data_IF_963640201174
#
_entry.id   IF_963640201174
#
_cell.length_a   1.000
_cell.length_b   1.000
_cell.length_c   1.000
_cell.angle_alpha   90.00
_cell.angle_beta   90.00
_cell.angle_gamma   90.00
#
_symmetry.space_group_name_H-M   'P 1'
#
loop_
_entity.id
_entity.type
_entity.pdbx_description
1 polymer ?
#
# COMPACT_ATOMS: atom_id res chain seq x y z
N UNK A 1 -15.99 7.14 14.20
CA UNK A 1 -16.60 8.59 13.91
C UNK A 1 -15.79 9.65 13.73
N UNK A 2 -14.96 10.09 15.07
CA UNK A 2 -14.46 11.55 15.10
C UNK A 2 -13.04 11.25 14.28
N UNK A 3 -12.34 10.27 13.63
CA UNK A 3 -10.84 9.72 12.56
C UNK A 3 -11.75 9.74 11.29
N UNK A 4 -12.99 9.43 10.91
CA UNK A 4 -13.36 9.92 9.31
C UNK A 4 -14.04 11.25 9.52
N UNK A 5 -14.47 12.24 10.44
CA UNK A 5 -14.83 13.74 10.64
C UNK A 5 -13.31 14.35 10.58
N UNK A 6 -11.97 14.01 10.76
CA UNK A 6 -11.39 14.71 10.85
C UNK A 6 -10.83 15.03 9.22
N UNK A 7 -11.27 13.38 8.19
CA UNK A 7 -10.66 13.55 6.70
C UNK A 7 -11.94 13.63 6.23
N UNK A 8 -13.26 14.23 6.25
CA UNK A 8 -14.80 14.47 5.49
C UNK A 8 -14.03 15.36 4.52
N UNK A 9 -13.30 16.03 4.41
CA UNK A 9 -12.99 16.93 3.00
C UNK A 9 -11.87 16.36 1.94
N UNK A 10 -11.22 15.49 2.81
CA UNK A 10 -10.33 14.53 1.46
C UNK A 10 -11.35 14.56 0.37
N UNK A 11 -10.68 14.40 -0.85
CA UNK A 11 -11.75 13.79 -2.27
C UNK A 11 -10.67 12.84 -2.57
N UNK A 12 -9.76 11.55 -2.02
CA UNK A 12 -9.16 10.72 -2.19
C UNK A 12 -9.26 9.77 -1.30
N UNK A 13 -10.03 10.15 0.07
CA UNK A 13 -10.62 9.24 1.00
C UNK A 13 -12.33 8.61 1.00
N UNK A 14 -12.69 7.59 0.79
CA UNK A 14 -14.21 7.10 0.53
C UNK A 14 -14.89 7.98 1.92
N UNK A 15 -15.86 8.76 1.38
CA UNK A 15 -17.02 9.25 2.25
C UNK A 15 -17.63 8.69 2.24
N UNK A 16 -17.52 9.23 3.85
CA UNK A 16 -18.15 8.03 5.34
C UNK A 16 -19.70 8.72 6.10
N UNK A 17 -21.13 8.65 5.60
CA UNK A 17 -22.31 9.02 6.31
C UNK A 17 -22.05 8.84 7.19
N UNK A 18 -22.09 7.18 8.14
CA UNK A 18 -22.64 7.13 9.50
C UNK A 18 -22.64 5.95 9.43
N UNK A 19 -23.32 5.02 10.59
CA UNK A 19 -24.16 4.24 10.48
C UNK A 19 -24.93 3.87 10.50
N UNK A 20 -25.71 2.44 10.33
CA UNK A 20 -27.14 2.77 10.57
C UNK A 20 -27.46 0.67 11.16
N UNK A 21 -28.49 0.59 11.64
CA UNK A 21 -28.69 -0.67 12.01
C UNK A 21 -29.98 -1.70 11.15
N UNK A 22 -29.60 -2.51 10.94
CA UNK A 22 -30.49 -3.64 10.03
C UNK A 22 -31.75 -4.20 11.06
N UNK A 23 -32.94 -3.56 10.73
CA UNK A 23 -33.98 -3.83 11.88
C UNK A 23 -34.06 -5.05 12.17
N UNK A 24 -34.55 -6.34 11.02
CA UNK A 24 -34.30 -7.56 11.09
C UNK A 24 -33.05 -8.48 12.16
N UNK A 25 -31.83 -8.12 11.50
CA UNK A 25 -30.84 -8.76 12.45
C UNK A 25 -30.06 -8.13 13.72
N UNK A 26 -30.26 -6.70 13.34
CA UNK A 26 -29.75 -5.71 14.73
C UNK A 26 -28.38 -5.47 14.44
N UNK A 27 -27.83 -6.17 13.66
CA UNK A 27 -26.49 -5.96 13.09
C UNK A 27 -25.99 -4.46 12.82
N UNK A 28 -25.28 -3.52 13.21
CA UNK A 28 -24.93 -2.41 12.67
C UNK A 28 -23.97 -2.37 11.28
N UNK A 29 -24.60 -1.36 10.64
CA UNK A 29 -23.93 -1.60 9.14
C UNK A 29 -23.14 -0.14 8.96
N UNK A 30 -22.72 0.10 8.02
CA UNK A 30 -21.60 1.54 7.62
C UNK A 30 -22.43 1.76 6.47
N UNK A 31 -22.64 3.45 6.66
CA UNK A 31 -23.25 3.90 5.21
C UNK A 31 -22.05 4.78 4.65
N UNK A 32 -21.78 4.66 3.52
CA UNK A 32 -20.76 5.40 2.74
C UNK A 32 -20.79 5.05 1.39
N UNK A 33 -20.29 6.30 0.14
CA UNK A 33 -19.88 5.73 -1.09
C UNK A 33 -19.70 5.24 -1.78
N UNK A 34 -20.45 4.40 -2.67
CA UNK A 34 -20.26 3.85 -3.86
C UNK A 34 -19.33 3.48 -4.47
N UNK A 35 -18.11 2.77 -4.76
CA UNK A 35 -16.84 2.76 -5.38
C UNK A 35 -16.84 1.51 -6.33
N UNK A 36 -18.08 1.96 -7.75
CA UNK A 36 -18.56 0.92 -8.57
C UNK A 36 -17.52 0.24 -9.54
N UNK A 37 -16.44 0.21 -9.30
CA UNK A 37 -14.93 -0.65 -10.25
C UNK A 37 -14.75 -1.65 -8.72
N UNK A 38 -15.07 -1.68 -7.80
CA UNK A 38 -14.42 -2.42 -6.94
C UNK A 38 -12.79 -2.30 -6.09
N UNK A 39 -12.15 -2.67 -5.76
CA UNK A 39 -10.97 -2.37 -5.03
C UNK A 39 -9.61 -2.36 -6.20
N UNK A 40 -8.50 -2.19 -5.62
CA UNK A 40 -7.21 -2.44 -6.59
C UNK A 40 -6.99 -3.32 -6.96
N UNK A 41 -6.55 -4.72 -6.13
CA UNK A 41 -6.81 -5.84 -6.22
C UNK A 41 -7.62 -6.48 -7.35
N UNK A 42 -8.59 -6.49 -7.26
CA UNK A 42 -9.36 -6.43 -8.57
C UNK A 42 -9.21 -6.28 -10.01
N UNK A 43 -8.82 -5.11 -9.74
CA UNK A 43 -8.28 -4.23 -11.19
C UNK A 43 -7.17 -4.25 -11.39
N UNK A 44 -6.06 -5.38 -11.22
CA UNK A 44 -4.66 -5.50 -11.61
C UNK A 44 -4.33 -5.64 -12.92
N UNK A 45 -5.23 -6.29 -13.49
CA UNK A 45 -5.01 -6.91 -14.91
C UNK A 45 -5.09 -5.59 -16.05
N UNK A 46 -6.27 -5.13 -15.44
CA UNK A 46 -6.47 -3.92 -16.13
C UNK A 46 -5.53 -2.58 -16.20
N UNK A 47 -4.63 -2.73 -14.58
CA UNK A 47 -4.17 -1.75 -14.52
C UNK A 47 -2.36 -1.62 -15.03
N UNK A 48 -2.30 -2.74 -15.13
CA UNK A 48 -0.55 -3.54 -16.17
C UNK A 48 -1.06 -3.18 -17.04
N UNK A 49 -1.97 -3.13 -17.66
CA UNK A 49 -2.46 -2.33 -19.20
C UNK A 49 -1.94 -1.09 -19.71
N UNK A 50 -2.08 -0.73 -18.18
CA UNK A 50 -2.09 1.17 -18.34
C UNK A 50 -1.15 1.36 -18.80
N UNK A 51 -0.49 2.72 -19.80
CA UNK A 51 0.38 3.37 -20.09
C UNK A 51 1.12 4.30 -18.71
N UNK A 52 1.99 4.52 -18.05
CA UNK A 52 2.98 4.88 -17.05
C UNK A 52 2.23 6.30 -16.68
N UNK A 53 1.87 7.17 -17.49
CA UNK A 53 1.12 8.52 -16.61
C UNK A 53 -0.49 7.74 -16.43
N UNK A 54 -1.16 6.85 -16.81
CA UNK A 54 -2.15 6.66 -15.99
C UNK A 54 -1.70 6.17 -14.60
N UNK A 55 -0.45 4.84 -14.51
CA UNK A 55 0.00 4.53 -13.20
C UNK A 55 0.20 5.17 -12.37
N UNK A 56 0.71 6.53 -13.11
CA UNK A 56 1.78 7.30 -12.33
C UNK A 56 0.55 8.15 -11.12
N UNK A 57 -0.83 8.61 -12.52
CA UNK A 57 -1.65 9.62 -11.81
C UNK A 57 -2.86 8.79 -11.09
N UNK A 58 -2.73 7.19 -10.56
CA UNK A 58 -2.90 6.74 -9.82
C UNK A 58 -2.50 6.90 -8.52
N UNK A 59 -1.20 6.42 -8.84
CA UNK A 59 0.13 6.66 -7.61
C UNK A 59 -0.05 7.75 -6.66
N UNK A 60 -0.05 8.62 -7.52
CA UNK A 60 -0.94 10.26 -7.17
C UNK A 60 -1.90 10.31 -6.33
N UNK A 61 -2.46 9.64 -6.67
CA UNK A 61 -4.61 10.08 -6.23
C UNK A 61 -3.77 9.13 -4.42
N UNK A 62 -3.26 7.61 -4.80
CA UNK A 62 -2.80 7.05 -3.27
C UNK A 62 -2.22 8.24 -2.25
N UNK A 63 -0.94 8.15 -2.70
CA UNK A 63 0.08 8.70 -2.25
C UNK A 63 -0.71 10.22 -1.33
N UNK A 64 -1.25 10.67 -2.18
CA UNK A 64 -2.38 12.15 -1.92
C UNK A 64 -3.14 11.85 -0.54
N UNK A 65 -4.47 10.83 -0.70
CA UNK A 65 -4.88 10.39 0.31
C UNK A 65 -4.35 10.09 1.76
N UNK A 66 -3.30 9.27 1.73
CA UNK A 66 -2.43 8.77 2.55
C UNK A 66 -1.57 9.90 3.19
N UNK A 67 -0.96 10.89 2.70
CA UNK A 67 -0.27 12.06 2.84
C UNK A 67 -1.48 12.88 3.21
N UNK A 68 -2.66 13.23 2.92
CA UNK A 68 -3.48 13.81 4.14
C UNK A 68 -4.03 13.21 5.24
N UNK A 69 -3.97 11.95 5.46
CA UNK A 69 -4.27 11.02 6.58
C UNK A 69 -2.94 11.27 7.64
N UNK A 70 -1.63 11.05 7.59
CA UNK A 70 -0.24 11.37 7.98
C UNK A 70 -0.24 13.12 8.47
N UNK A 71 -1.02 13.78 7.68
CA UNK A 71 -0.41 15.45 7.62
C UNK A 71 -1.80 15.70 9.15
N UNK A 72 -2.97 15.02 9.35
CA UNK A 72 -3.58 14.60 10.56
C UNK A 72 -3.41 13.75 11.80
N UNK A 73 -2.10 13.63 11.46
CA UNK A 73 -1.53 12.22 12.42
C UNK A 73 -2.76 11.02 12.64
N UNK A 74 -3.03 10.67 11.51
CA UNK A 74 -3.35 9.10 11.35
C UNK A 74 -2.76 8.58 10.40
N UNK A 75 -2.22 7.33 10.85
CA UNK A 75 -1.90 6.13 10.37
C UNK A 75 -2.62 5.04 10.40
N UNK A 76 -3.15 4.24 8.67
CA UNK A 76 -3.98 4.12 8.43
C UNK A 76 -4.02 2.30 9.14
N UNK A 77 -2.86 1.86 9.79
CA UNK A 77 -2.79 0.37 10.17
C UNK A 77 -2.48 -0.72 9.24
N UNK A 78 -3.41 -1.03 7.91
CA UNK A 78 -4.25 -1.71 7.40
C UNK A 78 -4.17 -1.55 5.74
N UNK A 79 -2.82 -0.67 4.99
CA UNK A 79 -2.72 -0.40 3.94
C UNK A 79 -2.56 -1.13 2.77
N UNK A 80 -3.64 -1.60 1.84
CA UNK A 80 -3.39 -2.48 1.12
C UNK A 80 -4.17 -2.64 -0.03
N UNK A 81 -3.66 -2.79 -1.10
CA UNK A 81 -4.52 -2.96 -2.18
C UNK A 81 -6.30 -3.02 -2.59
N UNK A 82 -6.64 -4.13 -1.50
CA UNK A 82 -8.02 -4.50 -1.04
C UNK A 82 -8.88 -3.02 -0.48
N UNK A 83 -8.21 -2.21 0.29
CA UNK A 83 -8.87 -1.32 0.72
C UNK A 83 -8.57 0.46 -0.26
N UNK A 84 -8.09 0.04 -1.48
CA UNK A 84 -8.18 0.80 -2.44
C UNK A 84 -8.89 0.92 -3.24
N UNK A 85 -9.94 1.82 -3.44
CA UNK A 85 -10.95 1.48 -4.30
C UNK A 85 -11.12 1.98 -5.66
N UNK A 86 -11.82 1.85 -6.72
CA UNK A 86 -11.71 2.28 -7.83
C UNK A 86 -13.13 2.53 -8.05
N UNK A 87 -13.51 4.15 -8.39
CA UNK A 87 -14.61 4.28 -9.09
C UNK A 87 -14.59 5.07 -10.38
N UNK A 88 -15.56 5.03 -11.00
CA UNK A 88 -15.49 5.71 -12.45
C UNK A 88 -16.22 6.84 -12.52
N UNK A 89 -16.85 8.03 -12.73
CA UNK A 89 -17.58 8.65 -13.18
C UNK A 89 -17.11 9.61 -14.63
N UNK A 90 -18.01 9.20 -15.29
CA UNK A 90 -18.22 9.85 -16.35
C UNK A 90 -17.11 9.71 -17.45
N UNK A 91 -15.68 8.73 -17.33
CA UNK A 91 -14.66 8.80 -18.56
C UNK A 91 -13.38 9.22 -17.18
N UNK A 92 -13.91 9.41 -15.60
CA UNK A 92 -12.80 10.02 -14.87
C UNK A 92 -12.87 9.07 -13.85
N UNK A 93 -11.47 8.47 -14.00
CA UNK A 93 -11.31 6.79 -12.99
C UNK A 93 -10.48 7.86 -11.70
N UNK A 94 -11.31 7.44 -10.71
CA UNK A 94 -10.72 8.21 -9.70
C UNK A 94 -10.68 6.84 -8.29
N UNK A 95 -9.35 7.40 -7.36
CA UNK A 95 -9.08 6.09 -6.45
C UNK A 95 -10.07 6.80 -5.02
N UNK A 96 -10.09 5.88 -4.15
CA UNK A 96 -10.60 6.26 -3.11
C UNK A 96 -9.80 4.90 -1.76
N UNK A 97 -9.28 5.58 -1.12
CA UNK A 97 -8.53 5.03 0.31
C UNK A 97 -9.64 4.74 1.03
N UNK A 98 -9.88 3.66 1.73
CA UNK A 98 -11.11 2.97 2.71
C UNK A 98 -10.80 2.29 3.67
N UNK A 99 -11.67 1.87 4.63
CA UNK A 99 -11.61 1.34 5.62
C UNK A 99 -10.28 1.47 6.60
N UNK A 100 -11.16 2.82 7.46
CA UNK A 100 -10.10 3.49 8.23
C UNK A 100 -10.52 2.82 9.53
N UNK A 101 -10.72 1.47 9.71
CA UNK A 101 -11.31 0.99 11.04
C UNK A 101 -10.30 0.33 11.62
N UNK A 102 -8.95 0.53 11.54
CA UNK A 102 -7.83 0.33 12.31
C UNK A 102 -6.92 1.45 12.27
N UNK A 103 -7.24 2.53 11.94
CA UNK A 103 -6.45 4.11 12.63
C UNK A 103 -5.84 3.73 13.74
N UNK A 104 -4.93 4.48 13.73
CA UNK A 104 -4.90 4.41 15.45
C UNK A 104 -5.57 5.71 15.90
N UNK A 105 -6.37 5.75 17.20
CA UNK A 105 -6.56 4.74 18.12
C UNK A 105 -7.26 3.44 18.07
N UNK A 106 -8.20 3.17 17.29
CA UNK A 106 -8.80 2.37 17.23
C UNK A 106 -8.23 0.95 17.18
N UNK A 107 -7.04 0.55 16.80
CA UNK A 107 -6.19 -0.55 17.23
C UNK A 107 -5.80 -0.79 18.47
N UNK A 108 -6.53 0.08 19.22
CA UNK A 108 -6.54 -0.07 21.32
C UNK A 108 -6.90 -1.68 21.76
N UNK A 109 -7.55 -2.15 20.85
CA UNK A 109 -8.59 -3.54 21.04
C UNK A 109 -7.50 -4.35 20.70
N UNK A 110 -6.42 -4.84 20.47
CA UNK A 110 -5.81 -5.80 19.78
C UNK A 110 -4.75 -6.33 21.46
N UNK A 111 -4.59 -7.54 21.22
CA UNK A 111 -3.50 -7.68 22.91
C UNK A 111 -1.82 -7.60 22.03
N UNK A 112 -1.69 -7.48 22.82
CA UNK A 112 -0.31 -6.88 23.11
C UNK A 112 1.13 -7.47 22.26
N UNK A 113 1.15 -8.96 22.15
CA UNK A 113 2.10 -9.41 21.01
C UNK A 113 1.13 -9.87 19.44
N UNK A 114 -0.71 -9.87 19.34
CA UNK A 114 -1.37 -10.03 17.99
C UNK A 114 -0.77 -8.95 17.06
N UNK A 115 -0.52 -10.18 15.60
CA UNK A 115 -0.82 -9.39 14.43
C UNK A 115 -1.54 -9.21 13.70
N UNK A 116 -2.28 -8.45 13.53
CA UNK A 116 -3.51 -8.72 12.75
C UNK A 116 -3.27 -7.52 11.18
N UNK A 117 -3.38 -7.93 9.91
CA UNK A 117 -3.25 -7.40 8.84
C UNK A 117 -3.04 -8.49 7.25
N UNK A 118 -2.77 -7.93 6.42
CA UNK A 118 -2.11 -8.62 5.09
C UNK A 118 -0.82 -8.84 5.14
N UNK A 119 -0.22 -10.02 5.45
CA UNK A 119 1.45 -10.17 5.40
C UNK A 119 2.25 -9.48 4.68
N UNK A 120 1.90 -9.53 3.27
CA UNK A 120 2.96 -8.99 1.86
C UNK A 120 3.10 -7.83 2.36
N UNK A 121 1.79 -7.05 2.63
CA UNK A 121 1.84 -5.32 2.65
C UNK A 121 2.27 -4.94 4.57
N UNK A 122 2.91 -6.01 5.13
CA UNK A 122 3.05 -5.45 6.59
C UNK A 122 4.62 -5.12 6.61
N UNK A 123 4.72 -3.83 7.30
CA UNK A 123 6.23 -3.77 7.31
C UNK A 123 6.75 -4.77 8.73
N UNK A 124 8.28 -5.17 8.18
CA UNK A 124 9.15 -5.95 9.25
C UNK A 124 8.60 -5.37 10.78
N UNK A 125 8.84 -4.20 10.99
CA UNK A 125 9.07 -3.55 12.47
C UNK A 125 7.60 -4.16 12.75
N UNK A 126 6.54 -4.16 12.34
CA UNK A 126 5.00 -4.31 12.44
C UNK A 126 4.68 -6.51 12.86
N UNK A 127 5.11 -6.59 11.42
CA UNK A 127 5.53 -8.25 12.40
C UNK A 127 6.21 -8.98 13.43
N UNK A 128 6.85 -7.49 13.95
CA UNK A 128 7.95 -7.87 14.46
C UNK A 128 7.23 -7.35 15.93
N UNK A 129 6.11 -6.76 16.22
CA UNK A 129 5.78 -6.56 17.67
C UNK A 129 5.53 -4.61 17.98
N UNK A 130 6.37 -4.35 16.95
CA UNK A 130 6.08 -2.51 17.02
C UNK A 130 4.84 -2.17 16.32
N UNK A 131 5.00 -1.11 17.18
CA UNK A 131 3.60 0.11 16.61
C UNK A 131 3.73 0.32 15.38
N UNK A 132 2.78 0.33 14.58
CA UNK A 132 2.30 0.90 13.59
C UNK A 132 3.08 2.45 13.70
N UNK A 133 3.43 3.01 12.49
CA UNK A 133 3.91 4.30 12.47
C UNK A 133 3.36 4.90 11.38
N UNK A 134 3.63 6.25 10.35
CA UNK A 134 3.15 6.65 9.40
C UNK A 134 4.86 5.75 8.27
N UNK A 135 5.70 5.74 9.24
CA UNK A 135 6.51 4.98 8.10
C UNK A 135 6.29 3.27 7.62
N UNK A 136 5.08 3.00 8.15
CA UNK A 136 4.64 1.55 8.01
C UNK A 136 3.70 1.60 7.22
N UNK A 137 2.66 2.41 6.92
CA UNK A 137 2.05 2.90 5.95
C UNK A 137 2.87 2.67 4.36
N UNK A 138 3.81 3.76 4.49
CA UNK A 138 4.81 3.98 3.31
C UNK A 138 5.53 2.73 2.76
N UNK A 139 5.73 1.71 4.09
CA UNK A 139 5.91 0.58 3.48
C UNK A 139 4.98 -0.45 2.61
N UNK A 140 4.30 -0.10 3.05
CA UNK A 140 2.45 -0.66 2.11
C UNK A 140 2.27 -0.44 0.88
N UNK A 141 2.49 1.02 0.70
CA UNK A 141 2.15 1.49 -0.51
C UNK A 141 3.07 1.45 -1.35
N UNK A 142 4.79 1.04 -0.92
CA UNK A 142 6.04 -0.07 -1.61
C UNK A 142 5.05 -1.23 -2.44
N UNK A 143 4.56 -1.93 -1.77
CA UNK A 143 4.11 -3.44 -2.37
C UNK A 143 2.94 -3.16 -3.53
N UNK A 144 1.99 -1.80 -2.74
CA UNK A 144 1.15 -1.27 -3.84
C UNK A 144 1.92 -0.86 -5.27
N UNK A 145 3.24 0.01 -5.06
CA UNK A 145 3.72 0.39 -6.20
C UNK A 145 4.65 -0.46 -7.12
N UNK A 146 4.43 -2.24 -6.43
CA UNK A 146 5.36 -2.94 -7.17
C UNK A 146 4.07 -3.71 -7.63
N UNK A 147 3.17 -3.72 -7.54
CA UNK A 147 1.66 -4.58 -7.66
C UNK A 147 0.93 -3.73 -9.46
N UNK A 148 1.58 -2.59 -9.65
CA UNK A 148 1.48 -1.72 -10.21
C UNK A 148 2.49 -2.21 -11.54
N UNK A 149 3.43 -1.98 -11.25
CA UNK A 149 4.47 -2.86 -12.59
C UNK A 149 4.15 -4.08 -13.01
N UNK A 150 4.11 -5.09 -11.80
CA UNK A 150 3.93 -6.67 -11.66
C UNK A 150 2.75 -7.37 -12.60
N UNK A 151 1.46 -6.66 -12.16
CA UNK A 151 0.09 -7.11 -12.44
C UNK A 151 -0.37 -7.78 -11.45
N UNK A 152 0.12 -8.72 -10.58
CA UNK A 152 0.08 -9.60 -9.52
C UNK A 152 0.34 -9.35 -8.21
N UNK A 153 -0.22 -9.83 -7.31
CA UNK A 153 -0.26 -9.23 -5.61
C UNK A 153 1.30 -10.08 -5.02
N UNK A 154 1.81 -9.21 -4.02
CA UNK A 154 3.08 -9.75 -3.72
C UNK A 154 3.67 -11.08 -2.81
N UNK A 155 3.91 -11.60 -2.98
CA UNK A 155 4.44 -13.21 -2.86
C UNK A 155 3.11 -14.04 -3.18
N UNK A 156 2.57 -13.98 -4.26
CA UNK A 156 1.39 -14.81 -4.96
C UNK A 156 1.44 -16.10 -4.71
N UNK A 157 3.07 -16.84 -4.84
CA UNK A 157 3.72 -18.26 -5.45
C UNK A 157 4.29 -18.63 -4.30
N UNK A 158 3.26 -18.07 -2.93
CA UNK A 158 3.21 -18.90 -2.22
C UNK A 158 2.76 -19.05 -0.24
N UNK A 159 3.13 -19.42 0.24
CA UNK A 159 2.02 -19.41 1.29
C UNK A 159 2.13 -18.06 2.41
N UNK A 160 1.04 -17.28 2.67
CA UNK A 160 0.80 -16.48 3.72
C UNK A 160 1.32 -16.41 5.05
N UNK A 161 2.42 -17.26 5.66
CA UNK A 161 2.53 -17.90 7.30
C UNK A 161 3.42 -17.54 7.91
N UNK A 162 4.01 -17.69 9.07
CA UNK A 162 5.64 -17.67 9.96
C UNK A 162 6.30 -17.58 8.99
N UNK A 163 6.70 -18.50 8.07
CA UNK A 163 7.97 -18.46 6.93
C UNK A 163 8.18 -17.70 6.27
N UNK A 164 7.13 -16.80 5.54
CA UNK A 164 6.93 -15.49 4.59
C UNK A 164 7.24 -14.39 5.43
N UNK A 165 6.50 -14.34 6.62
CA UNK A 165 6.79 -13.26 7.32
C UNK A 165 8.11 -12.93 8.17
N UNK A 166 9.04 -14.46 8.80
CA UNK A 166 10.50 -14.34 8.92
C UNK A 166 11.29 -13.43 7.57
N UNK A 167 11.00 -14.21 6.74
CA UNK A 167 11.55 -13.77 5.36
C UNK A 167 11.81 -12.53 4.84
N UNK A 168 10.67 -11.68 5.05
CA UNK A 168 10.39 -10.33 4.80
C UNK A 168 11.34 -9.23 5.98
N UNK A 169 11.17 -10.15 7.22
CA UNK A 169 11.78 -9.66 8.68
C UNK A 169 13.68 -10.15 8.17
N UNK A 170 14.22 -10.66 7.39
CA UNK A 170 15.24 -11.03 7.05
C UNK A 170 15.60 -9.92 5.28
N UNK A 171 14.78 -9.01 5.43
CA UNK A 171 14.79 -8.20 3.85
C UNK A 171 14.42 -8.71 2.53
N UNK A 172 13.67 -10.00 2.76
CA UNK A 172 13.29 -10.52 1.16
C UNK A 172 11.80 -9.64 0.98
N UNK A 173 12.34 -9.29 -0.20
CA UNK A 173 11.40 -8.19 -0.99
C UNK A 173 11.18 -8.84 -2.59
N UNK A 174 9.68 -8.97 -3.22
CA UNK A 174 9.37 -9.01 -4.34
C UNK A 174 10.31 -8.56 -5.38
N UNK A 175 10.35 -9.68 -6.19
CA UNK A 175 11.36 -9.21 -7.79
C UNK A 175 11.21 -8.29 -8.62
N UNK A 176 11.83 -7.50 -8.89
CA UNK A 176 12.18 -6.43 -9.65
C UNK A 176 11.58 -6.83 -10.85
N UNK A 177 10.25 -5.88 -11.62
CA UNK A 177 10.14 -6.28 -12.95
C UNK A 177 11.32 -6.00 -14.19
N UNK A 178 11.23 -6.54 -14.81
CA UNK A 178 12.17 -5.64 -16.17
C UNK A 178 11.55 -5.17 -16.78
N UNK A 179 12.16 -4.00 -17.34
CA UNK A 179 12.05 -2.24 -17.93
C UNK A 179 11.24 -1.56 -16.57
N UNK A 180 10.92 -2.33 -15.33
CA UNK A 180 10.24 -0.76 -14.86
C UNK A 180 11.70 0.44 -14.67
N UNK A 181 11.13 1.41 -14.81
CA UNK A 181 11.73 2.58 -14.90
C UNK A 181 12.52 2.47 -13.74
N UNK A 182 13.55 2.87 -13.74
CA UNK A 182 14.75 3.17 -12.62
C UNK A 182 14.62 4.11 -11.59
N UNK A 183 13.98 5.63 -12.24
CA UNK A 183 13.44 6.10 -10.80
C UNK A 183 12.13 5.51 -9.90
N UNK A 184 11.53 4.91 -10.89
CA UNK A 184 10.06 4.38 -9.78
C UNK A 184 10.94 3.30 -8.98
N UNK A 185 11.83 2.36 -9.53
CA UNK A 185 12.20 1.58 -8.72
C UNK A 185 13.23 1.86 -7.64
N UNK A 186 13.71 3.18 -7.41
CA UNK A 186 14.81 3.57 -6.48
C UNK A 186 13.41 4.30 -5.23
N UNK A 187 12.52 4.89 -5.67
CA UNK A 187 11.44 5.43 -4.95
C UNK A 187 10.91 4.22 -4.35
N UNK A 188 10.24 3.47 -4.93
CA UNK A 188 10.09 2.07 -4.57
C UNK A 188 10.54 0.92 -3.83
N UNK A 189 12.38 1.40 -3.45
CA UNK A 189 13.14 0.60 -2.85
C UNK A 189 13.65 1.46 -1.91
N UNK A 190 13.23 3.01 -1.68
CA UNK A 190 13.20 4.05 -0.55
C UNK A 190 12.06 3.82 0.15
N UNK A 191 10.93 3.29 0.03
CA UNK A 191 9.55 3.20 0.82
C UNK A 191 9.93 1.77 1.41
N UNK A 192 10.28 0.63 0.84
CA UNK A 192 10.35 -0.17 1.57
C UNK A 192 11.97 -0.64 2.15
N UNK A 193 12.59 0.25 2.63
CA UNK A 193 13.73 0.46 3.34
C UNK A 193 13.59 -0.55 4.38
N UNK A 194 14.23 -1.43 5.36
CA UNK A 194 14.24 -2.39 6.37
C UNK A 194 14.37 -1.21 7.52
N UNK A 195 15.03 -0.50 7.89
CA UNK A 195 14.80 0.34 8.31
C UNK A 195 13.87 1.82 8.22
N UNK A 196 12.74 2.08 9.42
CA UNK A 196 11.53 2.96 9.32
C UNK A 196 12.08 4.20 9.10
N UNK A 197 13.21 4.31 9.68
CA UNK A 197 13.55 6.17 9.83
C UNK A 197 14.42 6.56 8.03
N UNK A 198 14.84 5.45 7.85
CA UNK A 198 15.52 6.09 6.00
C UNK A 198 13.96 5.44 5.19
N UNK A 199 12.57 5.22 5.68
CA UNK A 199 12.03 5.50 4.39
C UNK A 199 11.22 6.91 4.41
N UNK A 200 11.06 7.49 2.98
CA UNK A 200 10.44 9.26 3.09
C UNK A 200 9.09 8.89 4.14
N UNK A 201 8.94 10.34 4.26
CA UNK A 201 7.43 10.36 4.47
C UNK A 201 5.96 10.56 3.14
N UNK A 202 5.31 10.66 3.80
CA UNK A 202 4.08 10.68 2.47
C UNK A 202 4.38 11.99 1.36
N UNK A 203 4.54 12.58 2.39
CA UNK A 203 4.34 14.17 2.00
C UNK A 203 6.01 14.31 0.57
N UNK A 204 7.02 13.67 0.93
CA UNK A 204 8.27 13.27 0.41
C UNK A 204 7.61 12.66 -1.13
N UNK A 205 7.37 11.45 -0.83
CA UNK A 205 6.77 10.96 -1.71
C UNK A 205 5.51 11.44 -2.82
N UNK A 206 4.38 11.88 -2.45
CA UNK A 206 4.19 12.95 -3.02
C UNK A 206 4.58 13.79 -3.97
N UNK A 207 5.36 14.72 -3.67
CA UNK A 207 6.24 15.31 -4.20
C UNK A 207 7.23 14.92 -5.57
N UNK A 208 7.87 13.75 -5.41
CA UNK A 208 8.49 13.19 -6.11
C UNK A 208 7.84 12.51 -6.99
N UNK A 209 6.33 12.36 -6.73
CA UNK A 209 5.65 12.06 -7.85
C UNK A 209 4.85 12.63 -8.79
N UNK A 210 4.60 13.51 -7.77
CA UNK A 210 4.04 15.03 -8.34
C UNK A 210 5.36 15.86 -9.61
N UNK A 211 6.23 15.64 -9.77
CA UNK A 211 7.75 16.59 -10.08
C UNK A 211 7.28 15.60 -11.79
N UNK A 212 6.90 14.00 -11.27
CA UNK A 212 7.04 12.98 -12.83
C UNK A 212 5.82 13.50 -13.80
N UNK A 213 4.93 13.60 -13.01
CA UNK A 213 3.28 14.02 -13.69
C UNK A 213 2.78 15.67 -14.05
N UNK A 214 3.04 16.44 -13.51
CA UNK A 214 2.54 17.55 -13.47
C UNK A 214 4.24 18.29 -13.96
N UNK A 215 4.38 18.06 -15.08
CA UNK A 215 5.73 19.11 -15.91
C UNK A 215 5.20 20.76 -15.20
N UNK A 216 5.85 21.29 -14.17
CA UNK A 216 5.43 22.17 -13.51
C UNK A 216 5.78 23.17 -15.05
N UNK A 217 4.93 24.45 -15.67
CA UNK A 217 5.27 25.40 -16.64
C UNK A 217 6.38 26.17 -15.80
N UNK A 218 6.73 26.28 -14.77
CA UNK A 218 8.23 26.34 -14.61
C UNK A 218 9.38 25.65 -15.05
N UNK A 219 9.07 25.61 -16.46
CA UNK A 219 10.36 24.75 -17.30
C UNK A 219 11.34 25.31 -17.25
N UNK A 220 11.82 26.72 -16.74
CA UNK A 220 13.36 27.05 -16.26
C UNK A 220 14.13 26.72 -15.79
N UNK A 221 13.39 25.85 -14.51
CA UNK A 221 14.74 25.12 -13.87
C UNK A 221 14.62 23.77 -13.27
N UNK A 222 13.98 22.65 -14.23
CA UNK A 222 13.56 21.29 -14.15
C UNK A 222 15.06 21.16 -14.00
N UNK A 223 16.02 20.77 -12.77
CA UNK A 223 17.16 19.80 -12.47
C UNK A 223 17.31 18.62 -13.86
N UNK A 224 18.33 18.20 -14.04
CA UNK A 224 19.19 17.15 -15.13
C UNK A 224 18.71 15.97 -14.74
N UNK A 225 17.54 15.79 -13.61
CA UNK A 225 17.64 14.63 -13.06
C UNK A 225 16.21 14.13 -13.17
N UNK A 226 15.17 15.30 -12.93
CA UNK A 226 14.02 15.08 -13.28
C UNK A 226 13.56 14.53 -15.26
N UNK A 227 14.35 15.53 -15.59
CA UNK A 227 14.23 15.18 -17.10
C UNK A 227 14.49 13.74 -17.66
N UNK A 228 15.80 13.33 -16.51
CA UNK A 228 16.18 11.96 -17.26
C UNK A 228 15.13 11.31 -16.15
N UNK A 229 14.41 10.91 -15.26
CA UNK A 229 13.27 10.24 -14.69
C UNK A 229 11.99 10.37 -15.68
N UNK A 230 11.51 11.91 -15.99
CA UNK A 230 10.13 11.72 -17.37
C UNK A 230 10.93 11.11 -18.21
N UNK A 231 12.08 11.29 -19.07
CA UNK A 231 12.15 10.17 -20.24
C UNK A 231 12.06 9.12 -19.70
N UNK A 232 12.69 8.15 -18.74
CA UNK A 232 12.67 6.55 -18.46
C UNK A 232 10.93 6.11 -18.52
N UNK A 233 10.11 7.28 -18.00
CA UNK A 233 9.04 7.07 -18.89
C UNK A 233 7.95 6.99 -19.71
N UNK A 234 8.82 7.72 -20.58
CA UNK A 234 8.27 8.06 -22.11
C UNK A 234 9.06 6.76 -22.77
N UNK A 235 10.43 6.60 -22.67
CA UNK A 235 10.82 5.56 -23.21
C UNK A 235 10.56 3.74 -23.05
N UNK A 236 10.10 3.37 -21.72
CA UNK A 236 9.54 2.30 -21.13
C UNK A 236 8.33 1.77 -21.59
N UNK A 237 9.00 0.66 -21.87
CA UNK A 237 8.00 -0.52 -22.64
C UNK A 237 6.23 -0.78 -21.43
N UNK A 238 5.56 -0.81 -22.45
CA UNK A 238 4.12 -1.18 -21.67
C UNK A 238 4.53 -2.71 -21.54
N UNK A 239 5.13 -3.43 -20.42
CA UNK A 239 4.91 -4.84 -20.59
C UNK A 239 3.99 -5.32 -19.92
N UNK A 240 3.26 -6.42 -21.05
CA UNK A 240 2.77 -7.22 -21.02
C UNK A 240 2.90 -8.73 -20.04
N UNK A 241 2.93 -8.17 -18.71
CA UNK A 241 3.31 -9.04 -18.10
C UNK A 241 2.42 -10.41 -18.14
N UNK A 242 2.48 -11.33 -18.41
CA UNK A 242 1.82 -12.98 -18.61
C UNK A 242 2.01 -13.78 -17.31
N UNK A 243 2.37 -13.11 -15.87
CA UNK A 243 2.29 -13.35 -14.75
C UNK A 243 0.88 -14.05 -14.29
N UNK A 244 0.19 -14.51 -15.10
CA UNK A 244 -1.21 -15.07 -14.83
C UNK A 244 -0.65 -16.31 -14.07
N UNK A 245 0.14 -16.70 -13.09
CA UNK A 245 0.22 -17.27 -12.13
C UNK A 245 -0.99 -17.85 -11.25
N UNK A 246 -1.26 -18.34 -11.35
CA UNK A 246 -2.57 -19.00 -10.36
C UNK A 246 -1.88 -19.00 -9.09
N UNK A 247 -2.61 -17.81 -8.13
CA UNK A 247 -1.58 -17.60 -6.51
C UNK A 247 -1.88 -19.19 -6.02
N UNK A 248 -0.94 -19.28 -5.15
CA UNK A 248 -0.74 -20.18 -4.31
C UNK A 248 -1.88 -20.42 -3.21
N UNK A 249 -2.26 -21.98 -2.83
CA UNK A 249 -3.74 -21.83 -2.24
C UNK A 249 -4.19 -20.92 -0.92
N UNK A 250 -2.42 -21.26 -0.72
CA UNK A 250 -2.42 -20.53 0.99
C UNK A 250 -2.06 -19.39 1.16
N UNK A 251 -1.76 -18.60 -0.16
CA UNK A 251 -1.67 -16.92 -0.21
C UNK A 251 -2.84 -16.46 0.26
N UNK A 252 -3.13 -15.58 0.84
CA UNK A 252 -4.33 -14.63 1.29
C UNK A 252 -4.34 -13.08 1.85
N UNK A 253 -4.93 -12.26 1.03
CA UNK A 253 -4.56 -10.90 0.96
C UNK A 253 -5.86 -10.15 1.74
N UNK A 254 -6.86 -11.14 2.45
CA UNK A 254 -7.73 -10.60 3.33
C UNK A 254 -7.19 -10.08 4.44
N UNK A 255 -7.37 -9.17 5.63
CA UNK A 255 -6.93 -8.66 6.58
C UNK A 255 -7.50 -9.45 7.72
N UNK A 256 -6.65 -9.89 7.91
CA UNK A 256 -6.59 -11.18 9.73
C UNK A 256 -5.92 -11.20 10.88
N UNK A 257 -6.36 -11.43 11.81
CA UNK A 257 -5.77 -11.90 12.93
C UNK A 257 -4.79 -13.18 12.77
N UNK A 258 -3.19 -13.13 12.79
CA UNK A 258 -2.61 -14.05 12.41
C UNK A 258 -2.69 -15.10 13.46
N UNK A 259 -2.26 -16.52 12.97
CA UNK A 259 -2.36 -17.93 13.98
C UNK A 259 -0.69 -17.78 14.51
N UNK A 260 -0.29 -16.73 14.43
CA UNK A 260 1.39 -16.97 15.59
C UNK A 260 1.32 -15.57 15.97
N UNK A 261 1.90 -15.33 16.80
CA UNK A 261 2.36 -13.80 17.38
C UNK A 261 3.82 -13.50 17.11
N UNK A 262 3.69 -12.06 17.44
CA UNK A 262 4.95 -11.25 17.18
C UNK A 262 5.86 -12.03 18.27
N UNK A 263 5.46 -12.27 19.36
CA UNK A 263 6.89 -12.66 20.31
C UNK A 263 6.93 -14.47 19.56
N UNK A 264 6.61 -15.64 19.42
CA UNK A 264 6.88 -16.66 18.55
C UNK A 264 7.66 -16.33 17.11
N UNK A 265 7.66 -15.11 16.25
CA UNK A 265 8.42 -14.99 15.33
C UNK A 265 9.56 -14.26 15.84
N UNK A 266 9.28 -12.87 16.90
CA UNK A 266 11.04 -12.88 17.52
C UNK A 266 11.75 -14.42 18.05
N UNK A 267 11.10 -15.19 18.67
CA UNK A 267 12.09 -16.00 19.11
C UNK A 267 12.46 -16.70 18.04
N UNK A 268 11.77 -17.71 16.63
CA UNK A 268 12.52 -18.07 15.90
C UNK A 268 13.51 -17.30 15.21
N UNK A 269 12.96 -16.26 14.62
CA UNK A 269 13.92 -15.08 14.13
C UNK A 269 15.39 -14.80 14.62
N UNK A 270 15.72 -14.72 16.30
CA UNK A 270 17.13 -14.91 16.95
C UNK A 270 17.55 -15.45 17.14
N UNK A 271 17.24 -17.24 16.81
CA UNK A 271 17.33 -18.28 16.88
C UNK A 271 18.29 -18.54 15.64
N UNK A 272 17.77 -18.02 14.44
CA UNK A 272 18.17 -18.14 13.32
C UNK A 272 19.51 -17.18 13.14
N UNK A 273 19.59 -15.76 13.95
CA UNK A 273 20.45 -15.03 14.10
C UNK A 273 21.82 -15.67 14.45
N UNK A 274 21.54 -16.64 15.38
CA UNK A 274 22.63 -16.99 16.36
C UNK A 274 23.40 -18.08 15.49
N UNK A 275 22.85 -18.33 14.72
CA UNK A 275 23.73 -20.25 13.89
C UNK A 275 23.94 -19.34 12.92
N UNK A 276 24.09 -17.93 12.53
CA UNK A 276 24.78 -17.67 11.31
C UNK A 276 26.01 -16.60 11.99
N UNK A 277 26.43 -16.43 13.17
CA UNK A 277 26.81 -15.47 13.81
C UNK A 277 28.34 -16.67 14.24
#
# INVERSE_FOLDING_TARGET
WEYHTSVLSSNDIIYFYGFTKDPNTSKYMVVMDYANKGNLRENLTRIVENNWNQKLYMLYEIISGLSEMHGKNLIHCDFHDGNILNHNDENKDKIYISDLGLCQPVKSLLSKYDIYGVIPFMAPEVLRGKSYTSASDIYSFSMIMWELTSGVSPFNDRAHDIQLSLSICKGERPKIIENTPQCYVDLMKKCWNEDPLKRPSSKEVLKIIEKWIFRSYEIYDVSGEIKSNIMEFINAPIVHNNLATKSHPKACYTSRLLDFTSKTLNDIFEDSQAYHA
#
